data_IF_172634958975
#
_entry.id   IF_172634958975
#
_cell.length_a   1.000
_cell.length_b   1.000
_cell.length_c   1.000
_cell.angle_alpha   90.00
_cell.angle_beta   90.00
_cell.angle_gamma   90.00
#
_symmetry.space_group_name_H-M   'P 1'
#
loop_
_entity.id
_entity.type
_entity.pdbx_description
1 polymer ?
#
# COMPACT_ATOMS: atom_id res chain seq x y z
N UNK A 1 19.31 -0.75 15.21
CA UNK A 1 18.74 -2.11 15.24
C UNK A 1 19.90 -2.61 13.72
N UNK A 2 20.39 -3.72 13.93
CA UNK A 2 21.54 -3.89 13.16
C UNK A 2 20.90 -4.97 12.15
N UNK A 3 21.27 -4.90 11.06
CA UNK A 3 20.72 -5.81 9.80
C UNK A 3 20.29 -7.08 10.04
N UNK A 4 21.35 -7.66 10.47
CA UNK A 4 21.82 -9.27 10.97
C UNK A 4 20.65 -9.49 12.42
N UNK A 5 20.49 -9.09 12.74
CA UNK A 5 19.53 -9.38 13.95
C UNK A 5 18.46 -9.20 12.85
N UNK A 6 17.09 -8.81 11.88
CA UNK A 6 16.48 -8.62 11.37
C UNK A 6 16.17 -10.08 10.43
N UNK A 7 17.73 -10.65 10.20
CA UNK A 7 18.35 -12.06 9.59
C UNK A 7 17.31 -13.35 10.36
N UNK A 8 17.68 -13.41 11.44
CA UNK A 8 17.08 -14.00 12.57
C UNK A 8 15.95 -14.25 13.12
N UNK A 9 15.17 -13.67 12.59
CA UNK A 9 13.20 -13.68 12.89
C UNK A 9 12.75 -14.56 11.69
N UNK A 10 12.97 -14.49 10.78
CA UNK A 10 12.56 -15.30 9.57
C UNK A 10 12.66 -16.75 8.96
N UNK A 11 13.59 -17.16 9.67
CA UNK A 11 14.58 -18.68 9.50
C UNK A 11 14.25 -20.00 9.45
N UNK A 12 12.35 -19.66 9.30
CA UNK A 12 11.73 -21.23 9.23
C UNK A 12 10.82 -21.06 7.93
N UNK A 13 10.76 -20.40 7.38
CA UNK A 13 10.54 -20.05 6.10
C UNK A 13 10.47 -20.02 4.56
N UNK A 14 11.94 -19.12 4.84
CA UNK A 14 12.59 -19.14 3.32
C UNK A 14 13.67 -20.37 2.72
N UNK A 15 14.36 -20.83 3.85
CA UNK A 15 15.02 -21.72 3.55
C UNK A 15 14.70 -22.48 2.17
N UNK A 16 14.85 -22.09 1.28
CA UNK A 16 14.24 -22.96 -0.17
C UNK A 16 14.20 -22.55 -1.56
N UNK A 17 15.53 -21.48 -1.75
CA UNK A 17 16.64 -21.00 -2.52
C UNK A 17 17.66 -21.00 -2.50
N UNK A 18 18.41 -21.66 -2.09
CA UNK A 18 19.54 -21.95 -1.67
C UNK A 18 20.95 -20.91 -2.87
N UNK A 19 21.72 -20.63 -2.03
CA UNK A 19 22.94 -19.88 -3.28
C UNK A 19 23.41 -20.42 -4.40
N UNK A 20 22.78 -20.80 -5.35
CA UNK A 20 22.99 -21.91 -6.55
C UNK A 20 22.44 -22.27 -7.27
N UNK A 21 20.55 -21.30 -7.40
CA UNK A 21 19.91 -21.62 -8.64
C UNK A 21 19.10 -20.37 -8.62
N UNK A 22 19.21 -19.69 -9.23
CA UNK A 22 18.44 -18.28 -9.67
C UNK A 22 16.98 -18.32 -10.34
N UNK A 23 16.40 -19.55 -10.20
CA UNK A 23 15.24 -20.27 -11.01
C UNK A 23 13.98 -20.80 -9.90
N UNK A 24 14.00 -21.42 -8.66
CA UNK A 24 13.17 -21.89 -8.06
C UNK A 24 12.42 -21.22 -7.37
N UNK A 25 11.17 -21.30 -7.31
CA UNK A 25 10.01 -20.56 -7.40
C UNK A 25 9.76 -20.79 -5.78
N UNK A 26 9.85 -20.68 -4.91
CA UNK A 26 9.83 -20.39 -3.33
C UNK A 26 8.55 -21.41 -3.01
N UNK A 27 8.90 -22.66 -2.12
CA UNK A 27 8.01 -23.55 -1.37
C UNK A 27 6.62 -22.45 -1.36
N UNK A 28 7.15 -21.79 -0.28
CA UNK A 28 5.54 -20.71 -0.04
C UNK A 28 4.86 -20.09 -1.18
N UNK A 29 5.24 -19.53 -2.09
CA UNK A 29 4.87 -19.16 -3.04
C UNK A 29 4.11 -20.20 -3.89
N UNK A 30 4.69 -21.10 -3.99
CA UNK A 30 4.17 -22.11 -4.69
C UNK A 30 2.73 -22.67 -3.46
N UNK A 31 3.12 -23.01 -2.51
CA UNK A 31 1.65 -23.19 -1.67
C UNK A 31 0.39 -22.30 -1.56
N UNK A 32 0.92 -20.95 -0.99
CA UNK A 32 0.06 -19.86 -1.19
C UNK A 32 -0.99 -19.45 -2.75
N UNK A 33 0.13 -20.10 -3.86
CA UNK A 33 -0.52 -20.02 -5.16
C UNK A 33 -1.70 -21.18 -4.70
N UNK A 34 -1.27 -21.91 -4.69
CA UNK A 34 -2.32 -23.18 -4.55
C UNK A 34 -3.53 -22.97 -3.81
N UNK A 35 -3.09 -22.42 -2.75
CA UNK A 35 -4.43 -21.85 -1.83
C UNK A 35 -5.24 -21.21 -2.56
N UNK A 36 -4.65 -20.23 -2.81
CA UNK A 36 -5.31 -19.12 -3.60
C UNK A 36 -6.39 -19.48 -5.04
N UNK A 37 -5.87 -19.95 -5.88
CA UNK A 37 -6.33 -20.97 -6.94
C UNK A 37 -7.55 -22.02 -5.77
N UNK A 38 -7.44 -22.43 -5.27
CA UNK A 38 -8.77 -22.94 -4.59
C UNK A 38 -9.46 -22.34 -3.68
N UNK A 39 -9.11 -21.27 -3.21
CA UNK A 39 -10.14 -20.32 -3.41
C UNK A 39 -10.82 -19.70 -3.96
N UNK A 40 -10.54 -19.72 -4.97
CA UNK A 40 -11.13 -18.92 -6.49
C UNK A 40 -12.37 -19.66 -6.62
N UNK A 41 -12.51 -21.32 -6.35
CA UNK A 41 -13.93 -22.15 -6.57
C UNK A 41 -14.94 -21.15 -4.85
N UNK A 42 -14.31 -21.01 -3.90
CA UNK A 42 -15.61 -20.27 -3.56
C UNK A 42 -15.76 -18.78 -3.98
N UNK A 43 -15.22 -18.39 -5.02
CA UNK A 43 -15.91 -16.91 -5.60
C UNK A 43 -15.82 -15.87 -4.23
N UNK A 44 -14.96 -15.93 -3.26
CA UNK A 44 -15.11 -14.69 -2.37
C UNK A 44 -15.01 -13.11 -3.36
N UNK A 45 -15.59 -12.36 -2.83
CA UNK A 45 -15.56 -10.84 -3.04
C UNK A 45 -13.94 -10.16 -2.76
N UNK A 46 -13.60 -10.77 -1.91
CA UNK A 46 -12.31 -10.43 -0.93
C UNK A 46 -11.23 -11.04 -0.25
N UNK A 47 -10.15 -10.48 -0.78
CA UNK A 47 -8.94 -12.23 -0.30
C UNK A 47 -8.02 -11.12 0.64
N UNK A 48 -8.34 -10.89 2.03
CA UNK A 48 -7.25 -9.91 2.79
C UNK A 48 -6.22 -10.75 3.01
N UNK A 49 -4.73 -9.88 2.70
CA UNK A 49 -3.98 -10.85 2.88
C UNK A 49 -2.79 -9.85 3.85
N UNK A 50 -2.51 -10.73 5.67
CA UNK A 50 -2.10 -9.82 6.32
C UNK A 50 -0.95 -10.49 6.62
N UNK A 51 -0.10 -9.08 5.77
CA UNK A 51 1.43 -9.29 6.37
C UNK A 51 1.59 -8.21 7.25
N UNK A 52 2.24 -8.84 8.04
CA UNK A 52 2.65 -8.05 9.40
C UNK A 52 3.69 -7.56 9.04
N UNK A 53 3.77 -6.31 9.03
CA UNK A 53 5.39 -5.24 8.72
C UNK A 53 6.81 -5.72 9.54
N UNK A 54 6.60 -7.40 9.57
CA UNK A 54 8.10 -7.80 9.45
C UNK A 54 8.75 -7.35 8.12
N UNK A 55 9.74 -6.20 8.28
CA UNK A 55 11.00 -6.27 7.46
C UNK A 55 11.55 -7.71 7.13
N UNK A 56 11.42 -8.67 7.75
CA UNK A 56 12.54 -10.18 7.18
C UNK A 56 11.10 -10.78 6.73
N UNK A 57 10.86 -10.77 5.03
CA UNK A 57 11.57 -11.67 4.49
C UNK A 57 10.76 -11.10 3.47
N UNK A 58 11.45 -11.24 1.91
CA UNK A 58 10.78 -12.09 0.19
C UNK A 58 8.91 -11.85 0.58
N UNK A 59 8.62 -12.38 1.37
CA UNK A 59 7.21 -12.71 2.09
C UNK A 59 6.62 -11.56 1.84
N UNK A 60 6.33 -10.07 2.55
CA UNK A 60 5.66 -9.28 2.17
C UNK A 60 5.89 -8.70 0.47
N UNK A 61 7.45 -7.99 0.13
CA UNK A 61 7.75 -8.02 -0.87
C UNK A 61 6.80 -8.56 -1.95
N UNK A 62 6.94 -9.91 -2.20
CA UNK A 62 6.15 -10.99 -2.80
C UNK A 62 4.34 -11.22 -2.96
N UNK A 63 3.98 -10.86 -2.21
CA UNK A 63 2.90 -10.27 -1.89
C UNK A 63 2.35 -8.85 -2.73
N UNK A 64 3.20 -7.75 -2.45
CA UNK A 64 2.60 -6.79 -3.75
C UNK A 64 2.75 -6.94 -4.53
N UNK A 65 3.40 -8.42 -5.20
CA UNK A 65 2.81 -8.63 -7.11
C UNK A 65 1.46 -9.34 -6.70
N UNK A 66 0.62 -9.99 -5.87
CA UNK A 66 -0.02 -10.47 -5.76
C UNK A 66 -1.14 -9.83 -5.52
N UNK A 67 -1.02 -8.40 -4.86
CA UNK A 67 -1.91 -7.56 -4.42
C UNK A 67 -2.83 -7.37 -5.57
N UNK A 68 -4.20 -6.61 -5.80
CA UNK A 68 -4.32 -5.98 -6.75
C UNK A 68 -4.23 -4.31 -6.39
N UNK A 69 -4.24 -4.14 -5.01
CA UNK A 69 -4.24 -2.88 -3.61
C UNK A 69 -3.15 -3.22 -2.51
N UNK A 70 -2.30 -2.55 -2.18
CA UNK A 70 -1.86 -2.53 -1.13
C UNK A 70 -2.46 -1.36 -0.23
N UNK A 71 -2.42 -1.83 1.47
CA UNK A 71 -3.05 -1.32 1.89
C UNK A 71 -1.77 -0.65 2.96
N UNK A 72 -1.26 -0.10 3.57
CA UNK A 72 -0.41 0.55 4.01
C UNK A 72 -0.90 1.21 5.33
N UNK A 73 -1.02 0.48 6.29
CA UNK A 73 -1.51 0.73 7.94
C UNK A 73 0.02 1.16 8.63
N UNK A 74 -0.51 2.71 9.14
CA UNK A 74 0.39 3.35 9.91
C UNK A 74 -0.09 4.22 11.11
N UNK A 75 0.57 4.65 12.21
CA UNK A 75 0.30 5.43 13.36
C UNK A 75 1.10 6.62 13.38
N UNK A 76 0.44 7.63 13.90
CA UNK A 76 1.19 8.88 14.06
C UNK A 76 2.01 8.57 15.18
N UNK A 77 3.11 8.20 14.80
CA UNK A 77 4.50 7.41 15.86
C UNK A 77 5.48 7.64 14.83
N UNK A 78 6.36 7.83 16.08
CA UNK A 78 7.86 7.57 15.22
C UNK A 78 8.12 6.26 14.16
N UNK A 79 7.73 5.22 15.29
CA UNK A 79 7.96 3.53 14.55
C UNK A 79 6.45 3.53 13.74
N UNK A 80 5.61 4.81 13.47
CA UNK A 80 4.46 3.92 12.22
C UNK A 80 5.62 4.60 10.86
N UNK A 81 5.97 6.00 11.13
CA UNK A 81 6.52 6.55 10.16
C UNK A 81 8.10 6.27 9.68
N UNK A 82 8.72 4.96 10.79
CA UNK A 82 9.67 4.86 10.43
C UNK A 82 9.37 3.45 9.23
N UNK A 83 8.30 2.49 9.78
CA UNK A 83 8.07 1.36 9.16
C UNK A 83 7.23 1.70 7.58
N UNK A 84 6.81 3.18 7.76
CA UNK A 84 6.22 3.55 6.37
C UNK A 84 6.80 3.91 5.12
N UNK A 85 8.10 4.74 5.94
CA UNK A 85 9.08 4.78 5.17
C UNK A 85 9.90 3.90 4.37
N UNK A 86 9.89 2.85 5.35
CA UNK A 86 11.17 1.45 4.69
C UNK A 86 9.66 1.13 3.68
N UNK A 87 8.44 0.87 3.67
CA UNK A 87 7.02 0.46 3.02
C UNK A 87 7.17 1.02 1.97
N UNK A 88 7.27 2.05 1.67
CA UNK A 88 7.33 2.95 0.35
C UNK A 88 8.80 2.57 -0.51
N UNK A 89 9.70 3.21 0.07
CA UNK A 89 11.13 2.96 -0.37
C UNK A 89 11.26 1.31 -1.00
N UNK A 90 10.83 0.59 -0.54
CA UNK A 90 10.68 -0.90 -1.45
C UNK A 90 9.72 -1.01 -2.59
N UNK A 91 8.50 -0.33 -1.90
CA UNK A 91 7.80 -0.50 -3.30
C UNK A 91 8.02 0.39 -4.57
N UNK A 92 9.02 1.37 -3.99
CA UNK A 92 9.50 2.57 -5.47
C UNK A 92 10.32 1.95 -6.07
N UNK A 93 11.27 0.72 -5.26
CA UNK A 93 12.00 0.02 -5.97
C UNK A 93 11.66 -1.34 -7.16
N UNK A 94 10.36 -1.52 -7.16
CA UNK A 94 9.85 -2.18 -7.90
C UNK A 94 8.79 -1.66 -9.20
N UNK A 95 7.86 -0.25 -8.42
CA UNK A 95 7.30 0.05 -9.34
C UNK A 95 7.23 1.53 -9.52
N UNK A 96 6.87 2.16 -10.87
CA UNK A 96 6.71 3.34 -10.89
C UNK A 96 5.39 3.96 -10.05
N UNK A 97 5.85 5.16 -9.83
CA UNK A 97 4.43 5.82 -9.21
C UNK A 97 3.24 5.53 -9.15
N UNK A 98 2.79 5.58 -10.91
CA UNK A 98 1.24 5.86 -11.68
C UNK A 98 1.23 4.04 -11.59
N UNK A 99 1.78 3.12 -11.16
CA UNK A 99 1.64 2.00 -11.42
C UNK A 99 0.91 1.20 -10.12
N UNK A 100 1.71 2.55 -9.17
CA UNK A 100 1.60 1.77 -7.17
C UNK A 100 -0.44 1.76 -6.91
N UNK A 101 -0.84 1.17 -7.13
CA UNK A 101 -2.19 0.66 -6.28
C UNK A 101 -2.11 0.75 -5.14
N UNK A 102 -1.35 1.70 -4.00
CA UNK A 102 -1.94 1.44 -2.68
C UNK A 102 -2.79 2.79 -2.12
N UNK A 103 -3.28 2.27 -1.00
CA UNK A 103 -4.06 2.88 0.02
C UNK A 103 -3.42 3.44 0.96
N UNK A 104 -2.92 4.56 1.61
CA UNK A 104 -2.44 4.82 2.98
C UNK A 104 -3.34 5.09 3.97
N UNK A 105 -2.93 4.96 5.02
CA UNK A 105 -4.03 4.42 6.56
C UNK A 105 -3.58 5.09 7.71
N UNK A 106 -4.16 6.18 8.36
CA UNK A 106 -3.84 7.00 9.19
C UNK A 106 -4.66 5.63 10.36
N UNK A 107 -3.83 4.89 11.07
CA UNK A 107 -4.72 3.64 12.04
C UNK A 107 -4.86 4.81 13.27
N UNK A 108 -5.53 4.64 14.51
CA UNK A 108 -6.03 4.93 15.67
C UNK A 108 -6.24 6.46 15.65
N UNK A 109 -6.01 7.42 14.82
CA UNK A 109 -6.34 9.33 15.17
C UNK A 109 -7.30 8.96 16.35
N UNK A 110 -7.14 10.44 16.63
CA UNK A 110 -7.66 10.57 17.81
C UNK A 110 -9.20 10.51 17.59
N UNK A 111 -10.28 10.48 18.43
CA UNK A 111 -11.67 9.88 17.96
C UNK A 111 -12.60 11.47 17.89
N UNK A 112 -11.83 12.82 18.58
CA UNK A 112 -12.50 13.95 18.36
C UNK A 112 -12.22 14.96 17.17
N UNK A 113 -12.64 14.73 16.11
CA UNK A 113 -12.13 15.24 15.02
C UNK A 113 -11.87 17.04 14.94
N UNK A 114 -12.79 17.42 15.85
CA UNK A 114 -12.70 19.03 16.19
C UNK A 114 -11.53 19.27 17.27
N UNK A 115 -10.75 18.35 18.05
CA UNK A 115 -9.77 18.69 18.41
C UNK A 115 -8.39 18.92 18.32
N UNK A 116 -7.74 20.18 18.72
CA UNK A 116 -6.15 20.26 18.46
C UNK A 116 -5.42 19.31 18.15
N UNK A 117 -5.78 17.59 18.91
CA UNK A 117 -4.76 16.66 19.09
C UNK A 117 -4.94 15.98 17.55
N UNK A 118 -6.55 15.71 17.43
CA UNK A 118 -6.55 15.95 15.73
C UNK A 118 -6.36 16.50 14.80
N UNK A 119 -6.25 17.63 14.93
CA UNK A 119 -5.61 18.53 13.68
C UNK A 119 -3.95 18.36 13.50
N UNK A 120 -3.50 18.31 15.04
CA UNK A 120 -2.01 17.85 14.65
C UNK A 120 -1.59 16.79 14.40
N UNK A 121 -2.19 15.59 14.74
CA UNK A 121 -2.08 13.97 14.50
C UNK A 121 -2.29 13.88 12.72
N UNK A 122 -2.93 14.42 12.44
CA UNK A 122 -3.70 14.28 10.96
C UNK A 122 -2.58 15.10 9.99
N UNK A 123 -1.97 16.35 10.50
CA UNK A 123 -1.42 17.18 9.65
C UNK A 123 -0.14 16.43 9.59
N UNK A 124 0.43 15.82 10.47
CA UNK A 124 1.56 15.38 10.73
C UNK A 124 1.65 14.26 9.93
N UNK A 125 0.90 13.48 10.40
CA UNK A 125 1.05 11.92 9.47
C UNK A 125 0.46 12.13 7.92
N UNK A 126 0.12 12.77 7.75
CA UNK A 126 0.14 13.74 6.21
C UNK A 126 1.29 13.99 5.75
N UNK A 127 1.75 14.97 6.06
CA UNK A 127 3.27 15.44 5.91
C UNK A 127 4.48 14.45 6.06
N UNK A 128 3.92 13.37 7.13
CA UNK A 128 5.04 12.00 6.97
C UNK A 128 5.41 11.59 5.65
N UNK A 129 3.43 11.10 5.29
CA UNK A 129 3.13 10.29 4.43
C UNK A 129 3.61 11.01 3.00
N UNK A 130 3.43 12.03 2.57
CA UNK A 130 3.97 13.19 1.28
C UNK A 130 5.25 12.83 1.17
N UNK A 131 5.90 12.83 2.75
CA UNK A 131 7.38 13.33 2.32
C UNK A 131 7.86 11.37 1.96
N UNK A 132 7.93 10.88 2.63
CA UNK A 132 7.59 9.51 2.58
C UNK A 132 7.89 9.18 0.87
N UNK A 133 6.63 9.44 0.26
CA UNK A 133 6.39 8.85 -0.94
C UNK A 133 7.17 9.98 -1.78
N UNK A 134 7.77 11.22 -1.88
CA UNK A 134 7.98 12.41 -1.87
C UNK A 134 9.91 11.69 -2.53
N UNK A 135 10.35 11.05 -1.65
CA UNK A 135 11.60 10.88 -1.25
C UNK A 135 12.00 9.62 -1.84
N UNK A 136 10.99 8.70 -1.95
CA UNK A 136 11.27 7.25 -2.99
C UNK A 136 10.50 6.80 -4.32
N UNK A 137 9.26 7.59 -4.28
CA UNK A 137 8.65 7.20 -5.62
C UNK A 137 8.50 8.34 -6.51
N UNK A 138 8.01 9.68 -6.05
CA UNK A 138 7.68 10.74 -7.20
C UNK A 138 9.11 10.76 -8.07
N UNK A 139 8.73 11.79 -8.92
CA UNK A 139 9.80 12.11 -9.90
C UNK A 139 10.41 13.19 -8.74
N UNK A 140 11.96 13.34 -8.83
CA UNK A 140 13.01 14.29 -8.73
C UNK A 140 13.09 15.08 -9.54
N UNK A 141 13.17 16.46 -9.60
CA UNK A 141 12.57 17.83 -10.13
C UNK A 141 14.38 17.94 -11.34
N UNK A 142 15.22 17.19 -11.17
CA UNK A 142 16.29 17.48 -11.04
C UNK A 142 17.72 16.48 -12.46
N UNK A 143 16.45 15.61 -12.71
CA UNK A 143 16.52 14.43 -13.68
C UNK A 143 16.90 15.16 -14.93
N UNK A 144 16.99 16.36 -15.39
CA UNK A 144 17.55 16.88 -16.91
C UNK A 144 18.81 17.15 -16.90
N UNK A 145 19.25 16.35 -16.68
CA UNK A 145 21.22 16.48 -16.97
C UNK A 145 21.91 15.87 -17.70
N UNK A 146 21.40 14.45 -18.06
CA UNK A 146 21.89 13.37 -18.97
C UNK A 146 21.18 13.12 -20.54
N UNK A 147 22.57 13.07 -21.00
CA UNK A 147 22.17 13.46 -22.53
C UNK A 147 21.16 12.12 -22.71
N UNK A 148 19.93 12.26 -22.95
CA UNK A 148 19.26 11.07 -23.75
C UNK A 148 19.10 11.04 -24.94
N UNK A 149 19.15 9.41 -25.63
CA UNK A 149 19.58 8.98 -26.67
C UNK A 149 18.66 9.15 -27.41
N UNK A 150 18.62 9.60 -28.55
CA UNK A 150 17.24 9.97 -29.44
C UNK A 150 16.49 8.69 -29.95
N UNK A 151 15.97 8.47 -29.15
CA UNK A 151 15.00 7.02 -29.37
C UNK A 151 13.72 6.41 -28.67
N UNK A 152 14.15 7.38 -27.04
CA UNK A 152 13.07 7.08 -26.15
C UNK A 152 12.47 8.07 -25.52
N UNK A 153 12.52 8.99 -26.65
CA UNK A 153 11.37 10.20 -26.15
C UNK A 153 10.02 10.56 -26.44
N UNK A 154 9.14 9.42 -26.88
CA UNK A 154 7.75 9.30 -27.11
C UNK A 154 7.27 8.93 -25.64
N UNK A 155 6.74 10.02 -24.88
CA UNK A 155 6.18 10.07 -24.04
C UNK A 155 6.17 9.73 -22.28
N UNK A 156 7.00 10.72 -22.08
CA UNK A 156 7.80 11.08 -20.53
C UNK A 156 6.77 12.63 -20.77
N UNK A 157 5.49 12.38 -20.72
CA UNK A 157 4.95 13.60 -19.74
C UNK A 157 5.83 14.17 -18.46
N UNK A 158 6.40 14.98 -18.02
CA UNK A 158 7.23 15.85 -17.25
C UNK A 158 5.37 15.76 -15.76
N UNK A 159 5.31 14.62 -15.12
CA UNK A 159 4.82 14.19 -14.16
C UNK A 159 5.38 14.60 -13.21
N UNK A 160 4.98 16.46 -12.57
CA UNK A 160 5.65 16.91 -11.64
C UNK A 160 4.91 15.81 -10.42
N UNK A 161 5.78 16.11 -9.11
CA UNK A 161 5.12 15.41 -7.94
C UNK A 161 3.87 16.04 -7.70
N UNK A 162 2.92 14.83 -6.90
CA UNK A 162 1.49 15.62 -6.45
C UNK A 162 1.79 16.69 -5.01
N UNK A 163 1.26 17.78 -5.00
CA UNK A 163 1.36 18.42 -3.89
C UNK A 163 1.25 17.46 -2.80
N UNK A 164 0.98 17.99 -1.80
CA UNK A 164 0.97 17.58 -0.07
C UNK A 164 -0.57 16.97 0.21
N UNK A 165 -1.18 18.15 -0.53
CA UNK A 165 -2.87 18.62 0.11
C UNK A 165 -3.79 17.89 -0.83
N UNK A 166 -2.87 17.02 -2.00
CA UNK A 166 -3.70 16.13 -3.37
C UNK A 166 -4.34 14.89 -2.34
N UNK A 167 -5.59 15.26 -2.45
CA UNK A 167 -6.33 13.95 -2.23
C UNK A 167 -6.77 12.98 -2.54
N UNK A 168 -6.54 12.76 -3.80
CA UNK A 168 -6.51 11.47 -4.54
C UNK A 168 -5.36 10.82 -4.91
N UNK A 169 -3.84 11.76 -4.63
CA UNK A 169 -2.79 10.90 -4.41
C UNK A 169 -2.36 9.73 -3.57
N UNK A 170 -1.11 8.62 -3.70
CA UNK A 170 -1.38 7.75 -3.31
C UNK A 170 -0.71 7.94 -1.66
N UNK A 171 -0.01 8.95 -1.48
CA UNK A 171 0.60 9.66 0.16
C UNK A 171 -1.13 9.85 0.65
N UNK A 172 -1.92 10.61 0.41
CA UNK A 172 -2.97 10.96 0.90
C UNK A 172 -3.54 9.94 1.91
N UNK A 173 -3.77 10.29 3.52
CA UNK A 173 -4.01 8.96 4.40
C UNK A 173 -5.51 9.27 4.33
N UNK A 174 -5.96 8.07 3.98
CA UNK A 174 -7.74 7.76 4.70
C UNK A 174 -7.15 7.59 6.56
N UNK A 175 -8.18 8.49 7.16
CA UNK A 175 -7.69 8.45 8.47
C UNK A 175 -9.17 7.43 9.16
N UNK A 176 -8.25 6.43 10.24
CA UNK A 176 -9.38 6.16 10.65
C UNK A 176 -8.98 6.05 12.18
N UNK A 177 -10.13 6.32 13.00
CA UNK A 177 -10.33 6.64 14.52
C UNK A 177 -10.05 5.94 15.10
N UNK A 178 -9.51 5.97 16.40
CA UNK A 178 -9.62 4.94 17.29
C UNK A 178 -11.10 5.46 18.29
N UNK A 179 -11.82 4.08 18.22
CA UNK A 179 -12.98 3.77 18.96
C UNK A 179 -12.80 3.09 20.20
N UNK A 180 -12.68 3.04 21.10
CA UNK A 180 -12.65 2.57 22.68
C UNK A 180 -13.33 0.69 22.57
N UNK A 181 -14.58 1.10 21.55
CA UNK A 181 -15.84 -0.69 21.95
C UNK A 181 -14.57 -1.51 20.61
N UNK A 182 -13.61 -1.32 20.02
CA UNK A 182 -12.64 -2.04 18.97
C UNK A 182 -12.12 -2.48 20.20
N UNK A 183 -11.38 -1.90 20.93
CA UNK A 183 -10.38 -2.56 21.90
C UNK A 183 -11.31 -3.89 22.47
N UNK A 184 -12.38 -3.82 23.26
CA UNK A 184 -13.51 -5.27 24.12
C UNK A 184 -14.56 -4.96 23.20
N UNK A 185 -14.76 -6.15 22.49
CA UNK A 185 -16.87 -6.93 22.49
C UNK A 185 -16.57 -7.84 23.15
N UNK A 186 -18.35 -8.61 22.84
CA UNK A 186 -18.19 -9.97 23.33
C UNK A 186 -18.77 -10.71 21.71
N UNK A 187 -18.84 -10.07 20.78
CA UNK A 187 -19.30 -10.47 19.56
C UNK A 187 -18.74 -9.67 18.48
N UNK A 188 -18.25 -9.34 17.10
CA UNK A 188 -18.53 -8.82 15.63
C UNK A 188 -20.19 -8.24 15.56
N UNK A 189 -21.06 -9.25 16.07
CA UNK A 189 -22.10 -8.53 16.31
C UNK A 189 -22.64 -7.27 17.28
N UNK A 190 -21.76 -7.11 18.34
CA UNK A 190 -22.17 -6.21 19.39
C UNK A 190 -21.40 -4.78 18.87
N UNK A 191 -20.40 -4.88 17.36
CA UNK A 191 -19.27 -3.60 17.16
C UNK A 191 -20.17 -3.38 15.87
N UNK A 192 -21.03 -3.63 15.26
CA UNK A 192 -21.59 -3.99 13.98
C UNK A 192 -21.49 -2.28 13.47
N UNK A 193 -22.10 -0.81 14.41
CA UNK A 193 -21.72 0.12 14.24
C UNK A 193 -20.21 0.68 13.59
N UNK A 194 -19.72 0.28 14.78
CA UNK A 194 -18.12 0.66 14.39
C UNK A 194 -17.60 0.41 13.30
N UNK A 195 -17.46 -1.47 13.08
CA UNK A 195 -17.03 -1.72 11.60
C UNK A 195 -17.76 -0.95 10.42
N UNK A 196 -18.70 -0.94 10.21
CA UNK A 196 -19.33 0.46 9.55
C UNK A 196 -19.39 1.75 9.92
N UNK A 197 -18.37 1.93 10.25
CA UNK A 197 -18.22 3.45 10.72
C UNK A 197 -18.10 4.55 9.39
N UNK A 198 -18.00 5.50 9.44
CA UNK A 198 -18.19 6.11 7.96
C UNK A 198 -16.53 6.16 7.60
N UNK A 199 -15.27 6.25 8.44
CA UNK A 199 -14.07 5.83 8.15
C UNK A 199 -13.68 5.05 7.55
N UNK A 200 -14.00 3.55 8.02
CA UNK A 200 -14.11 2.68 7.47
C UNK A 200 -14.60 2.51 6.30
N UNK A 201 -15.52 2.97 6.39
CA UNK A 201 -16.72 2.90 4.78
C UNK A 201 -15.54 3.36 3.26
N UNK A 202 -15.49 4.60 3.79
CA UNK A 202 -14.98 5.43 3.03
C UNK A 202 -13.50 4.89 2.64
N UNK A 203 -12.57 4.39 3.45
CA UNK A 203 -11.22 3.24 3.44
C UNK A 203 -11.94 2.28 2.06
N UNK A 204 -12.82 1.14 2.63
CA UNK A 204 -13.39 0.48 1.66
C UNK A 204 -13.46 0.90 0.38
N UNK A 205 -14.64 1.90 0.28
CA UNK A 205 -14.69 2.56 -1.40
C UNK A 205 -13.45 3.17 -1.91
N UNK A 206 -12.88 3.56 -1.26
CA UNK A 206 -11.18 3.70 -1.93
C UNK A 206 -10.39 2.91 -2.03
N UNK A 207 -10.44 1.64 -1.33
CA UNK A 207 -9.96 0.41 -2.03
C UNK A 207 -10.75 -0.72 -3.08
N UNK A 208 -11.77 -0.08 -3.45
CA UNK A 208 -12.60 -0.74 -4.45
C UNK A 208 -12.78 0.02 -5.83
N UNK A 209 -12.82 1.55 -5.26
CA UNK A 209 -11.45 1.93 -6.92
C UNK A 209 -10.84 1.73 -7.26
N UNK A 210 -9.10 1.47 -6.45
CA UNK A 210 -8.70 1.30 -6.83
C UNK A 210 -8.44 -0.24 -7.61
N UNK A 211 -9.43 -1.14 -7.21
CA UNK A 211 -9.66 -2.31 -7.38
C UNK A 211 -10.26 -2.46 -9.10
N UNK A 212 -10.91 -1.34 -9.12
CA UNK A 212 -12.04 -1.17 -10.64
C UNK A 212 -10.82 -1.49 -11.96
N UNK A 213 -11.19 -2.15 -12.78
CA UNK A 213 -10.33 -2.54 -13.87
C UNK A 213 -10.48 -0.71 -14.53
N UNK A 214 -9.19 -0.91 -15.37
CA UNK A 214 -8.85 0.38 -15.67
C UNK A 214 -10.04 0.29 -17.15
N UNK A 215 -10.71 1.25 -16.76
CA UNK A 215 -12.17 1.33 -18.30
C UNK A 215 -12.04 1.05 -19.52
N UNK A 216 -12.25 0.19 -20.16
CA UNK A 216 -12.08 0.03 -20.95
C UNK A 216 -12.67 1.24 -22.29
N UNK A 217 -11.63 1.70 -22.74
CA UNK A 217 -11.86 3.08 -23.36
C UNK A 217 -13.19 2.83 -24.66
N UNK A 218 -14.49 2.92 -24.07
CA UNK A 218 -15.70 3.54 -24.94
C UNK A 218 -14.99 4.38 -25.47
N UNK A 219 -13.96 4.18 -26.99
CA UNK A 219 -13.83 4.47 -27.83
C UNK A 219 -14.15 3.57 -28.98
N UNK A 220 -15.35 4.38 -30.11
CA UNK A 220 -15.31 3.56 -31.31
C UNK A 220 -17.08 3.13 -31.53
N UNK A 221 -17.71 3.48 -31.04
CA UNK A 221 -19.15 2.89 -31.33
C UNK A 221 -20.02 4.27 -31.99
N UNK A 222 -19.33 5.60 -32.81
CA UNK A 222 -20.18 6.34 -33.87
C UNK A 222 -19.45 6.61 -34.64
N UNK A 223 -19.01 4.73 -35.52
CA UNK A 223 -19.25 5.31 -37.34
C UNK A 223 -19.72 4.20 -37.94
N UNK A 224 -21.17 4.35 -37.99
CA UNK A 224 -21.66 4.29 -39.76
C UNK A 224 -22.82 4.71 -39.72
N UNK A 225 -23.12 6.07 -40.61
CA UNK A 225 -24.35 6.82 -40.54
C UNK A 225 -24.18 6.06 -42.56
#
# INVERSE_FOLDING_TARGET
LDEGYFEKLGRLDFVGSGLLEESAESPIQRALCALLFKLRARRPDYILLDSRAGLHDLAGLSLHDLAHVDVLLARDSKQGYDGLELTVAALGERHLARQLRCVVVQALAPTDQGSPEYERSTAEFRHQSWDAFARHLYPKAEATGTEATPGDLLELEEESAPGEDSETAAHSPRVVRYDERLVRFSSLSAIREQLFSEDVRRLVGRIEELTAPEGEDQGDEEASA
#
